data_IF_516910318791
#
_entry.id   IF_516910318791
#
_cell.length_a   1.000
_cell.length_b   1.000
_cell.length_c   1.000
_cell.angle_alpha   90.00
_cell.angle_beta   90.00
_cell.angle_gamma   90.00
#
_symmetry.space_group_name_H-M   'P 1'
#
loop_
_entity.id
_entity.type
_entity.pdbx_description
1 polymer ?
#
# COMPACT_ATOMS: atom_id res chain seq x y z
N UNK A 1 6.26 33.28 -9.44
CA UNK A 1 5.02 32.35 -8.59
C UNK A 1 4.60 31.34 -9.16
N UNK A 2 5.25 30.21 -8.63
CA UNK A 2 5.21 28.73 -9.63
C UNK A 2 4.18 28.15 -9.07
N UNK A 3 3.09 28.01 -9.58
CA UNK A 3 2.08 26.76 -9.22
C UNK A 3 2.49 25.72 -8.78
N UNK A 4 2.25 25.21 -7.39
CA UNK A 4 2.57 23.65 -7.08
C UNK A 4 1.37 23.22 -7.69
N UNK A 5 2.08 21.94 -8.48
CA UNK A 5 1.67 20.94 -8.70
C UNK A 5 0.48 20.23 -7.83
N UNK A 6 -0.53 20.67 -7.70
CA UNK A 6 -1.91 19.93 -6.77
C UNK A 6 -1.63 18.20 -7.39
N UNK A 7 -1.27 17.49 -6.18
CA UNK A 7 -1.62 16.24 -6.89
C UNK A 7 -3.33 16.10 -6.51
N UNK A 8 -3.70 15.50 -7.55
CA UNK A 8 -4.97 15.06 -7.38
C UNK A 8 -5.71 14.23 -6.71
N UNK A 9 -6.55 14.93 -6.08
CA UNK A 9 -7.25 14.53 -4.99
C UNK A 9 -8.46 13.72 -5.80
N UNK A 10 -8.68 12.25 -6.18
CA UNK A 10 -9.80 11.65 -7.38
C UNK A 10 -11.08 12.06 -6.19
N UNK A 11 -11.97 12.72 -6.52
CA UNK A 11 -13.45 12.79 -6.01
C UNK A 11 -13.97 11.62 -6.88
N UNK A 12 -14.62 10.79 -6.28
CA UNK A 12 -15.66 9.57 -7.05
C UNK A 12 -15.14 8.41 -6.16
N UNK A 13 -16.37 6.83 -6.26
CA UNK A 13 -15.56 5.94 -5.81
C UNK A 13 -14.32 5.41 -6.27
N UNK A 14 -12.91 5.37 -5.92
CA UNK A 14 -11.83 4.75 -6.18
C UNK A 14 -12.31 3.29 -6.88
N UNK A 15 -11.68 2.96 -8.51
CA UNK A 15 -11.46 1.85 -8.75
C UNK A 15 -10.75 1.01 -8.07
N UNK A 16 -10.57 0.72 -6.93
CA UNK A 16 -9.13 0.29 -5.94
C UNK A 16 -9.56 0.18 -4.32
N UNK A 17 -10.97 -0.11 -4.36
CA UNK A 17 -10.52 0.28 -2.90
C UNK A 17 -10.09 -1.52 -1.95
N UNK A 18 -9.94 -1.42 -1.23
CA UNK A 18 -9.14 -2.42 -0.19
C UNK A 18 -10.85 -3.37 -0.02
N UNK A 19 -12.19 -2.48 0.29
CA UNK A 19 -13.31 -3.36 0.61
C UNK A 19 -13.48 -3.71 -0.94
N UNK A 20 -14.54 -4.70 -0.89
CA UNK A 20 -15.21 -5.30 -1.36
C UNK A 20 -16.45 -4.39 -2.00
N UNK A 21 -17.46 -3.58 -2.25
CA UNK A 21 -18.00 -2.90 -2.81
C UNK A 21 -19.27 -3.57 -2.64
N UNK A 22 -19.31 -4.68 -2.68
CA UNK A 22 -20.76 -5.45 -2.64
C UNK A 22 -20.95 -6.34 -1.62
N UNK A 23 -19.43 -7.27 -0.68
CA UNK A 23 -19.59 -7.70 0.33
C UNK A 23 -19.36 -7.06 1.73
N UNK A 24 -19.11 -5.40 1.59
CA UNK A 24 -18.07 -5.11 2.56
C UNK A 24 -17.23 -5.58 3.01
N UNK A 25 -16.78 -6.37 2.53
CA UNK A 25 -14.94 -6.96 3.27
C UNK A 25 -13.91 -6.35 2.82
N UNK A 26 -13.20 -6.17 3.81
CA UNK A 26 -12.21 -5.34 3.47
C UNK A 26 -10.70 -6.21 3.59
N UNK A 27 -9.84 -6.18 2.54
CA UNK A 27 -9.05 -6.78 2.03
C UNK A 27 -7.70 -6.27 2.68
N UNK A 28 -6.90 -7.48 3.30
CA UNK A 28 -5.38 -6.97 4.50
C UNK A 28 -4.47 -7.70 3.51
N UNK A 29 -3.05 -7.70 3.52
CA UNK A 29 -1.97 -8.38 2.62
C UNK A 29 -1.77 -8.89 4.14
N UNK A 30 -1.77 -10.23 3.99
CA UNK A 30 -1.00 -11.48 4.79
C UNK A 30 0.16 -11.28 4.94
N UNK A 31 1.16 -11.00 4.25
CA UNK A 31 2.23 -10.75 4.50
C UNK A 31 3.18 -9.22 3.54
N UNK A 32 4.26 -9.17 3.70
CA UNK A 32 4.89 -8.69 3.61
C UNK A 32 5.23 -8.89 1.87
N UNK A 33 5.11 -8.02 0.49
CA UNK A 33 5.15 -8.36 -0.38
C UNK A 33 6.94 -8.48 -0.85
N UNK A 34 7.07 -8.99 -2.10
CA UNK A 34 8.63 -8.74 -2.05
C UNK A 34 9.40 -7.17 -2.46
N UNK A 35 8.86 -6.48 -2.45
CA UNK A 35 8.81 -5.03 -2.72
C UNK A 35 8.32 -4.39 -2.00
N UNK A 36 8.05 -4.36 -0.52
CA UNK A 36 7.59 -4.04 0.39
C UNK A 36 8.71 -2.54 0.53
N UNK A 37 7.35 -1.43 0.87
CA UNK A 37 8.39 0.01 1.04
C UNK A 37 9.31 -0.31 2.94
N UNK A 38 8.58 -1.24 3.37
CA UNK A 38 8.98 -1.75 4.68
C UNK A 38 9.77 -2.76 4.62
N UNK A 39 10.48 -3.13 3.52
CA UNK A 39 11.42 -4.28 3.78
C UNK A 39 12.50 -3.62 4.61
N UNK A 40 13.51 -4.51 4.67
CA UNK A 40 15.01 -4.05 5.44
C UNK A 40 15.65 -3.38 4.68
N UNK A 41 16.61 -2.39 5.18
CA UNK A 41 17.54 -1.40 4.10
C UNK A 41 18.14 -2.88 3.23
N UNK A 42 18.92 -3.44 3.79
CA UNK A 42 19.34 -4.50 3.13
C UNK A 42 18.75 -5.47 2.24
N UNK A 43 17.45 -5.54 1.94
CA UNK A 43 16.91 -6.09 0.85
C UNK A 43 17.34 -5.54 -0.44
N UNK A 44 17.54 -6.23 -1.30
CA UNK A 44 17.96 -5.45 -2.66
C UNK A 44 16.70 -5.26 -3.28
N UNK A 45 15.67 -5.89 -3.30
CA UNK A 45 14.40 -6.16 -3.96
C UNK A 45 13.13 -4.73 -3.48
N UNK A 46 13.79 -3.83 -1.95
CA UNK A 46 12.92 -3.29 -1.43
C UNK A 46 12.92 -1.98 -2.61
N UNK A 47 11.38 -1.30 -2.36
CA UNK A 47 10.65 -0.25 -2.90
C UNK A 47 12.09 0.61 -2.72
N UNK A 48 12.37 1.58 -3.70
CA UNK A 48 13.59 2.70 -3.44
C UNK A 48 12.90 3.52 -3.23
N UNK A 49 12.99 3.82 -1.80
CA UNK A 49 12.54 5.25 -0.91
C UNK A 49 13.47 4.83 0.32
N UNK A 50 13.29 6.30 0.92
CA UNK A 50 14.50 6.21 2.04
C UNK A 50 13.61 5.94 3.08
N UNK A 51 14.06 5.11 4.40
CA UNK A 51 13.21 5.59 5.70
C UNK A 51 12.84 6.64 6.07
N UNK A 52 13.37 7.64 6.09
CA UNK A 52 12.73 9.18 6.56
C UNK A 52 11.83 9.27 5.14
N UNK A 53 12.04 9.11 4.12
CA UNK A 53 10.79 9.79 3.20
C UNK A 53 9.44 8.83 3.22
N UNK A 54 9.49 7.42 3.16
CA UNK A 54 8.68 6.40 3.89
C UNK A 54 7.99 6.43 4.94
N UNK A 55 8.83 6.77 6.24
CA UNK A 55 7.76 7.47 7.35
C UNK A 55 7.38 8.77 7.22
N UNK A 56 7.88 10.19 6.85
CA UNK A 56 7.14 11.33 6.61
C UNK A 56 5.64 10.81 5.94
N UNK A 57 5.86 9.74 4.72
CA UNK A 57 4.84 10.04 4.14
C UNK A 57 3.65 8.97 5.03
N UNK A 58 4.09 7.94 5.14
CA UNK A 58 3.34 7.17 6.18
C UNK A 58 2.63 7.37 7.36
N UNK A 59 3.30 8.51 8.20
CA UNK A 59 2.84 9.18 9.36
C UNK A 59 1.82 9.76 9.05
N UNK A 60 1.88 10.71 7.71
CA UNK A 60 0.54 11.72 6.91
C UNK A 60 -0.33 11.01 6.66
N UNK A 61 -0.27 9.83 6.00
CA UNK A 61 -1.40 9.03 5.52
C UNK A 61 -2.22 8.26 6.51
N UNK A 62 -1.46 8.08 7.94
CA UNK A 62 -1.60 7.69 9.02
C UNK A 62 -2.69 8.53 9.67
N UNK A 63 -2.38 10.13 9.60
CA UNK A 63 -3.00 11.52 10.72
C UNK A 63 -4.00 11.91 9.52
N UNK A 64 -4.30 11.25 8.10
CA UNK A 64 -5.68 11.86 7.69
C UNK A 64 -6.29 10.68 7.64
N UNK A 65 -6.56 9.72 8.71
CA UNK A 65 -7.42 8.49 8.86
C UNK A 65 -7.47 7.57 7.71
N UNK A 66 -6.31 7.60 6.55
CA UNK A 66 -5.93 7.14 5.14
C UNK A 66 -5.17 5.49 5.79
N UNK A 67 -5.00 4.76 4.60
CA UNK A 67 -4.34 3.42 4.70
C UNK A 67 -3.65 3.53 3.01
N UNK A 68 -2.55 2.96 3.22
CA UNK A 68 -1.81 2.45 2.33
C UNK A 68 -2.14 0.83 1.36
N UNK A 69 -2.50 1.08 0.06
CA UNK A 69 -3.09 -0.11 -0.75
C UNK A 69 -1.48 -0.88 -1.13
N UNK A 70 -1.58 -1.68 -0.94
CA UNK A 70 -0.27 -2.48 -1.57
C UNK A 70 -0.93 -2.83 -3.34
N UNK A 71 0.04 -3.09 -3.98
CA UNK A 71 -0.35 -3.07 -5.13
C UNK A 71 -1.20 -1.99 -6.38
N UNK A 72 -1.22 -1.09 -5.80
CA UNK A 72 -2.08 -0.04 -6.11
C UNK A 72 -2.12 1.00 -6.92
N UNK A 73 -0.76 1.29 -6.98
CA UNK A 73 -0.20 2.49 -8.34
C UNK A 73 1.19 1.75 -9.46
N UNK A 74 0.73 1.62 -10.21
CA UNK A 74 0.97 1.55 -11.90
C UNK A 74 0.90 0.56 -12.60
N UNK A 75 1.59 0.60 -13.73
CA UNK A 75 2.02 -0.18 -15.05
C UNK A 75 2.39 -1.88 -13.83
N UNK A 76 2.18 -2.08 -13.14
CA UNK A 76 3.26 -3.36 -12.32
C UNK A 76 1.98 -4.28 -11.63
N UNK A 77 0.83 -3.80 -11.52
CA UNK A 77 -0.52 -4.32 -11.18
C UNK A 77 -0.30 -5.82 -11.78
N UNK A 78 -0.29 -7.02 -11.10
CA UNK A 78 -0.23 -8.68 -11.91
C UNK A 78 -2.00 -8.47 -12.04
N UNK A 79 -2.63 -9.09 -12.77
CA UNK A 79 -3.30 -9.13 -13.24
C UNK A 79 -4.04 -9.84 -12.42
N UNK A 80 -5.56 -9.78 -12.25
CA UNK A 80 -6.49 -10.73 -11.42
C UNK A 80 -5.63 -10.37 -10.05
N UNK A 81 -4.76 -9.92 -9.37
CA UNK A 81 -4.55 -9.43 -7.95
C UNK A 81 -5.66 -8.54 -7.75
N UNK A 82 -6.26 -8.60 -6.51
CA UNK A 82 -7.78 -7.93 -5.74
C UNK A 82 -6.74 -6.96 -4.93
N UNK A 83 -6.64 -5.33 -5.32
CA UNK A 83 -6.33 -4.36 -4.39
C UNK A 83 -6.54 -4.62 -2.30
N UNK A 84 -5.73 -4.27 -1.78
CA UNK A 84 -5.37 -4.94 -0.50
C UNK A 84 -4.54 -3.57 0.34
N UNK A 85 -5.43 -3.72 1.53
CA UNK A 85 -4.16 -2.78 2.72
C UNK A 85 -2.77 -3.56 2.92
N UNK A 86 -1.58 -2.70 3.15
CA UNK A 86 -0.52 -2.84 3.18
C UNK A 86 -0.63 -3.82 4.12
N UNK A 87 0.29 -4.52 4.14
CA UNK A 87 0.33 -5.32 5.41
C UNK A 87 1.60 -4.60 6.51
N UNK A 88 2.25 -3.80 5.73
CA UNK A 88 3.52 -3.63 6.86
C UNK A 88 2.83 -2.08 7.38
N UNK A 89 2.17 -1.06 6.60
CA UNK A 89 1.05 -0.26 7.20
C UNK A 89 0.57 -0.57 7.79
N UNK A 90 -0.52 -1.86 7.74
CA UNK A 90 -1.49 -2.24 9.01
C UNK A 90 -0.46 -2.65 10.48
N UNK A 91 -0.01 -3.45 10.19
CA UNK A 91 1.27 -3.83 11.53
C UNK A 91 1.31 -2.07 12.16
N UNK A 92 1.85 -1.71 11.30
CA UNK A 92 2.73 -0.50 11.85
C UNK A 92 1.93 0.71 12.42
N UNK A 93 0.22 0.70 12.02
CA UNK A 93 -0.79 2.18 12.10
C UNK A 93 -1.36 1.44 12.38
N UNK A 94 -2.16 0.05 12.69
CA UNK A 94 -3.51 -0.15 12.95
C UNK A 94 -4.00 0.31 14.33
N UNK A 95 -3.64 0.98 15.34
CA UNK A 95 -4.07 1.83 16.65
C UNK A 95 -4.03 3.20 16.66
N UNK A 96 -3.14 3.30 15.33
CA UNK A 96 -3.03 5.22 15.25
C UNK A 96 -3.43 5.61 13.89
N UNK A 97 -4.29 5.19 13.04
CA UNK A 97 -5.70 5.70 12.48
C UNK A 97 -6.73 4.89 13.45
N UNK A 98 -7.57 6.06 13.30
CA UNK A 98 -9.43 5.46 13.73
C UNK A 98 -9.82 4.42 12.64
N UNK A 99 -9.68 4.49 11.47
CA UNK A 99 -10.44 3.72 10.37
C UNK A 99 -9.95 2.32 10.29
N UNK A 100 -8.42 2.42 10.59
CA UNK A 100 -7.51 1.16 10.75
C UNK A 100 -8.10 0.30 11.70
N UNK A 101 -8.30 1.29 12.86
CA UNK A 101 -8.84 0.71 14.44
C UNK A 101 -10.48 0.22 14.19
N UNK A 102 -11.08 0.88 13.55
CA UNK A 102 -12.43 0.29 13.13
C UNK A 102 -12.46 -0.54 12.25
N UNK A 103 -11.59 -0.96 11.53
CA UNK A 103 -11.57 -1.82 10.75
C UNK A 103 -11.18 -3.14 11.14
N UNK A 104 -10.22 -3.15 12.22
CA UNK A 104 -9.37 -4.00 12.85
C UNK A 104 -10.26 -4.82 13.82
N UNK A 105 -11.41 -3.49 13.89
CA UNK A 105 -12.61 -4.42 14.93
C UNK A 105 -13.95 -5.02 14.87
N UNK A 106 -14.29 -4.08 14.04
CA UNK A 106 -15.51 -4.38 13.71
C UNK A 106 -15.63 -4.51 12.05
N UNK A 107 -14.90 -4.23 11.22
CA UNK A 107 -15.43 -5.01 9.52
C UNK A 107 -14.78 -6.45 9.54
N UNK A 108 -15.58 -7.12 8.30
CA UNK A 108 -14.92 -8.10 8.01
C UNK A 108 -13.85 -8.14 7.22
N UNK A 109 -12.66 -8.86 7.94
CA UNK A 109 -11.49 -8.53 7.29
C UNK A 109 -11.13 -10.05 6.36
N UNK A 110 -10.50 -9.93 5.50
CA UNK A 110 -9.75 -11.05 4.51
C UNK A 110 -8.66 -10.79 4.37
N UNK A 111 -7.82 -12.08 4.79
CA UNK A 111 -6.70 -12.40 4.42
C UNK A 111 -5.92 -12.50 2.31
N UNK A 112 -5.28 -11.85 2.19
CA UNK A 112 -5.15 -12.23 1.01
C UNK A 112 -3.38 -12.39 0.59
N UNK A 113 -2.96 -12.73 0.24
CA UNK A 113 -1.77 -13.22 -0.18
C UNK A 113 -1.23 -11.98 -0.92
N UNK A 114 0.43 -11.43 -0.92
CA UNK A 114 0.56 -10.82 -2.14
C UNK A 114 0.76 -11.71 -3.08
N UNK A 115 0.47 -10.77 -4.65
CA UNK A 115 0.70 -11.13 -5.92
C UNK A 115 2.17 -11.71 -5.64
N UNK A 116 2.70 -12.93 -6.35
CA UNK A 116 3.89 -12.84 -6.97
C UNK A 116 4.81 -11.50 -7.50
N UNK A 117 6.25 -12.14 -7.25
CA UNK A 117 6.98 -10.49 -7.93
C UNK A 117 6.68 -10.42 -9.44
N UNK A 118 6.59 -9.70 -9.68
CA UNK A 118 6.45 -9.02 -10.95
C UNK A 118 7.75 -8.86 -11.34
N UNK A 119 8.23 -9.67 -12.29
CA UNK A 119 9.58 -9.96 -13.04
C UNK A 119 10.25 -8.36 -13.19
N UNK A 120 10.68 -7.57 -12.14
CA UNK A 120 11.38 -6.54 -12.90
C UNK A 120 12.51 -6.55 -13.57
N UNK A 121 12.92 -6.48 -15.09
CA UNK A 121 13.78 -6.11 -15.75
C UNK A 121 14.73 -5.69 -14.69
N UNK A 122 16.23 -6.50 -14.12
CA UNK A 122 17.49 -5.60 -13.84
C UNK A 122 17.60 -4.78 -14.39
N UNK A 123 18.04 -3.39 -14.27
CA UNK A 123 19.01 -2.50 -15.30
C UNK A 123 20.06 -4.01 -15.74
N UNK A 124 20.18 -3.90 -16.49
CA UNK A 124 21.53 -4.83 -17.36
C UNK A 124 22.83 -3.88 -16.29
N UNK A 125 23.64 -4.77 -15.32
CA UNK A 125 24.84 -4.32 -15.19
C UNK A 125 25.82 -3.76 -16.35
N UNK A 126 25.89 -2.37 -16.13
CA UNK A 126 26.86 -1.55 -17.26
C UNK A 126 28.27 -2.40 -17.54
N UNK A 127 28.63 -2.64 -18.68
CA UNK A 127 29.35 -3.44 -19.02
C UNK A 127 30.66 -3.28 -18.90
#
# INVERSE_FOLDING_TARGET
MQERNSMPVAEGPHPLDAADPETGVVRVCASRCSSCIFASEDDPARYPISDAERDAWTDRVAAEDGYVVCHDSGQHRPAGAPAAICHGFWVRYRRQSLMLEFIARFARTQRVDPPDRPAYPRTPDPA
#
